data_IF_058684410089
#
_entry.id   IF_058684410089
#
_cell.length_a   1.000
_cell.length_b   1.000
_cell.length_c   1.000
_cell.angle_alpha   90.00
_cell.angle_beta   90.00
_cell.angle_gamma   90.00
#
_symmetry.space_group_name_H-M   'P 1'
#
loop_
_entity.id
_entity.type
_entity.pdbx_description
1 polymer ?
#
# COMPACT_ATOMS: atom_id res chain seq x y z
N UNK A 1 13.45 -24.45 -12.25
CA UNK A 1 13.75 -23.38 -11.53
C UNK A 1 12.74 -22.19 -12.08
N UNK A 2 13.12 -21.91 -13.26
CA UNK A 2 12.27 -20.79 -14.01
C UNK A 2 11.32 -20.96 -13.42
N UNK A 3 9.90 -21.65 -13.78
CA UNK A 3 8.44 -21.91 -13.70
C UNK A 3 8.20 -21.99 -11.44
N UNK A 4 9.21 -21.67 -11.03
CA UNK A 4 8.70 -21.95 -9.42
C UNK A 4 8.79 -20.46 -8.88
N UNK A 5 10.03 -20.00 -9.45
CA UNK A 5 10.42 -18.63 -9.61
C UNK A 5 9.44 -17.13 -10.01
N UNK A 6 8.27 -17.71 -10.98
CA UNK A 6 7.35 -16.93 -11.54
C UNK A 6 6.36 -17.40 -10.63
N UNK A 7 5.76 -18.38 -10.37
CA UNK A 7 5.01 -18.86 -9.47
C UNK A 7 4.99 -18.12 -8.10
N UNK A 8 6.34 -18.17 -7.78
CA UNK A 8 6.52 -17.28 -6.44
C UNK A 8 6.08 -16.07 -6.28
N UNK A 9 6.46 -15.25 -7.23
CA UNK A 9 6.62 -13.86 -7.83
C UNK A 9 5.23 -13.57 -8.02
N UNK A 10 4.05 -14.29 -8.51
CA UNK A 10 2.41 -14.04 -8.60
C UNK A 10 1.86 -14.16 -7.24
N UNK A 11 2.22 -15.58 -6.32
CA UNK A 11 1.85 -15.37 -4.87
C UNK A 11 2.18 -13.83 -4.07
N UNK A 12 3.13 -13.50 -4.22
CA UNK A 12 4.17 -12.39 -3.49
C UNK A 12 3.29 -10.86 -4.11
N UNK A 13 2.69 -10.91 -5.27
CA UNK A 13 1.87 -9.70 -5.64
C UNK A 13 0.95 -10.06 -5.56
N UNK A 14 -0.02 -11.23 -5.28
CA UNK A 14 -1.46 -11.11 -5.30
C UNK A 14 -1.51 -10.63 -3.60
N UNK A 15 -0.20 -11.49 -2.57
CA UNK A 15 -0.92 -11.33 -1.00
C UNK A 15 -0.64 -9.75 -0.76
N UNK A 16 0.43 -9.00 -1.29
CA UNK A 16 0.60 -7.39 -1.16
C UNK A 16 -0.44 -6.68 -1.65
N UNK A 17 -1.43 -7.32 -2.83
CA UNK A 17 -2.34 -6.67 -3.01
C UNK A 17 -3.82 -6.87 -1.63
N UNK A 18 -3.71 -7.84 -1.42
CA UNK A 18 -4.60 -8.17 -0.59
C UNK A 18 -4.60 -7.38 1.00
N UNK A 19 -3.36 -7.38 1.58
CA UNK A 19 -3.14 -6.39 2.41
C UNK A 19 -3.53 -5.07 2.62
N UNK A 20 -3.29 -4.74 1.47
CA UNK A 20 -3.35 -2.93 1.60
C UNK A 20 -4.61 -2.70 1.17
N UNK A 21 -5.83 -3.65 0.72
CA UNK A 21 -7.27 -3.42 1.02
C UNK A 21 -7.97 -2.82 2.35
N UNK A 22 -7.29 -4.01 3.16
CA UNK A 22 -7.38 -3.92 4.58
C UNK A 22 -7.32 -2.66 5.47
N UNK A 23 -6.13 -2.39 4.99
CA UNK A 23 -5.39 -1.56 5.59
C UNK A 23 -6.10 0.40 5.85
N UNK A 24 -6.48 0.18 4.68
CA UNK A 24 -7.50 1.64 4.36
C UNK A 24 -8.46 1.75 5.16
N UNK A 25 -9.38 0.61 4.82
CA UNK A 25 -10.59 0.14 5.93
C UNK A 25 -10.63 0.61 7.60
N UNK A 26 -9.38 0.16 8.07
CA UNK A 26 -9.33 0.44 9.29
C UNK A 26 -8.95 1.52 9.96
N UNK A 27 -8.00 2.37 8.77
CA UNK A 27 -7.60 3.80 9.10
C UNK A 27 -8.66 4.44 9.06
N UNK A 28 -9.61 4.71 8.30
CA UNK A 28 -10.77 5.18 7.94
C UNK A 28 -11.79 5.06 9.17
N UNK A 29 -12.13 3.80 9.74
CA UNK A 29 -12.74 3.14 10.65
C UNK A 29 -12.39 3.97 12.14
N UNK A 30 -10.98 4.22 12.44
CA UNK A 30 -10.72 4.99 13.36
C UNK A 30 -10.57 6.55 13.25
N UNK A 31 -10.11 6.92 12.05
CA UNK A 31 -10.72 8.51 11.81
C UNK A 31 -12.14 8.94 11.96
N UNK A 32 -13.27 8.28 11.70
CA UNK A 32 -14.14 8.03 12.02
C UNK A 32 -14.92 7.69 13.26
N UNK A 33 -14.95 7.49 13.89
CA UNK A 33 -14.78 7.20 15.37
C UNK A 33 -13.90 7.84 16.47
N UNK A 34 -13.09 8.72 16.03
CA UNK A 34 -12.63 9.37 16.88
C UNK A 34 -13.25 10.75 16.47
N UNK A 35 -13.96 11.12 15.35
CA UNK A 35 -14.03 12.51 15.06
C UNK A 35 -16.01 12.66 15.37
N UNK A 36 -16.57 10.93 15.87
CA UNK A 36 -17.86 11.00 16.59
C UNK A 36 -17.63 11.47 17.63
N UNK A 37 -16.52 11.04 18.08
CA UNK A 37 -16.22 10.98 19.73
C UNK A 37 -16.10 11.95 19.63
N UNK A 38 -15.09 12.73 19.32
CA UNK A 38 -14.95 14.51 20.00
C UNK A 38 -15.54 15.39 19.46
N UNK A 39 -17.00 15.13 18.54
CA UNK A 39 -18.00 15.71 18.68
C UNK A 39 -19.01 15.47 19.99
N UNK A 40 -19.38 14.13 20.57
CA UNK A 40 -19.99 13.55 21.54
C UNK A 40 -19.26 14.39 22.46
N UNK A 41 -18.02 14.03 22.48
CA UNK A 41 -17.18 15.12 23.81
C UNK A 41 -17.51 16.66 24.01
N UNK A 42 -17.36 17.18 23.02
CA UNK A 42 -17.64 18.30 22.82
C UNK A 42 -19.22 19.21 23.16
N UNK A 43 -20.58 17.87 22.97
CA UNK A 43 -21.62 18.26 23.90
C UNK A 43 -21.77 18.01 25.27
N UNK A 44 -21.20 17.00 25.50
CA UNK A 44 -20.70 15.85 26.82
C UNK A 44 -20.80 17.15 28.26
N UNK A 45 -19.38 17.74 27.30
CA UNK A 45 -18.53 18.19 28.23
C UNK A 45 -19.06 19.99 28.61
N UNK A 46 -20.58 19.93 27.69
CA UNK A 46 -21.10 21.20 27.94
C UNK A 46 -21.93 21.27 29.77
N UNK A 47 -22.38 19.89 29.98
CA UNK A 47 -23.11 19.18 31.03
C UNK A 47 -22.51 18.72 32.04
N UNK A 48 -20.96 17.72 31.74
CA UNK A 48 -20.74 17.31 32.89
C UNK A 48 -19.08 17.15 32.52
N UNK A 49 -18.38 17.55 33.38
CA UNK A 49 -16.99 17.30 33.53
C UNK A 49 -16.07 16.34 32.77
N UNK A 50 -14.74 16.59 32.38
CA UNK A 50 -14.08 15.27 31.80
C UNK A 50 -14.24 14.48 32.41
N UNK A 51 -13.87 14.47 33.66
CA UNK A 51 -13.37 13.34 35.07
C UNK A 51 -15.06 12.90 35.60
N UNK A 52 -15.91 13.37 34.82
CA UNK A 52 -16.93 12.37 35.50
C UNK A 52 -18.12 11.32 34.72
N UNK A 53 -17.04 11.49 33.22
CA UNK A 53 -17.48 10.98 32.26
C UNK A 53 -16.65 10.29 30.96
N UNK A 54 -16.91 8.83 30.55
CA UNK A 54 -15.85 8.31 29.49
C UNK A 54 -16.97 8.33 28.17
N UNK A 55 -16.26 8.23 26.87
CA UNK A 55 -17.08 7.95 25.83
C UNK A 55 -16.26 7.19 24.87
N UNK A 56 -17.00 6.13 24.89
CA UNK A 56 -16.05 4.99 23.74
C UNK A 56 -17.05 5.06 22.59
N UNK A 57 -16.36 5.06 21.06
CA UNK A 57 -17.13 5.17 20.33
C UNK A 57 -17.16 4.06 19.00
N UNK A 58 -17.83 2.60 18.65
CA UNK A 58 -17.40 1.58 17.78
C UNK A 58 -18.32 2.36 16.36
N UNK A 59 -17.38 2.07 15.38
CA UNK A 59 -18.34 2.29 14.15
C UNK A 59 -17.95 1.62 12.87
N UNK A 60 -18.85 0.79 12.31
CA UNK A 60 -18.44 -0.95 11.63
C UNK A 60 -18.58 0.10 10.46
N UNK A 61 -17.50 0.07 9.61
CA UNK A 61 -17.28 0.57 7.93
C UNK A 61 -17.67 -1.14 7.01
N UNK A 62 -18.59 -1.14 6.08
CA UNK A 62 -18.14 -2.07 5.27
C UNK A 62 -18.23 -1.52 3.77
N UNK A 63 -17.56 -2.10 2.95
CA UNK A 63 -17.62 -1.74 1.68
C UNK A 63 -18.97 -1.56 1.10
N UNK A 64 -19.40 -0.48 0.55
CA UNK A 64 -20.20 -0.35 -0.33
C UNK A 64 -20.25 -1.46 -1.72
N UNK A 65 -21.42 -2.39 -1.46
CA UNK A 65 -21.71 -2.97 -2.93
C UNK A 65 -22.12 -2.65 -3.75
N UNK A 66 -21.05 -2.79 -5.15
CA UNK A 66 -21.46 -1.91 -6.60
C UNK A 66 -22.85 -1.96 -6.47
N UNK A 67 -24.14 -1.39 -6.62
CA UNK A 67 -25.37 -1.14 -7.18
C UNK A 67 -25.73 -1.58 -8.31
N UNK A 68 -25.62 -2.79 -8.81
CA UNK A 68 -26.33 -3.27 -10.26
C UNK A 68 -27.58 -2.81 -10.25
N UNK A 69 -27.84 -1.29 -11.34
CA UNK A 69 -28.86 -0.99 -11.51
C UNK A 69 -29.96 -2.23 -11.89
N UNK A 70 -30.74 -2.81 -11.14
CA UNK A 70 -31.65 -3.47 -11.57
C UNK A 70 -32.86 -2.52 -12.47
N UNK A 71 -32.31 -2.96 -13.99
CA UNK A 71 -33.50 -2.28 -15.05
C UNK A 71 -35.14 -2.77 -14.41
N UNK A 72 -35.31 -1.42 -14.14
CA UNK A 72 -37.21 -1.44 -13.40
C UNK A 72 -37.76 -1.18 -14.64
N UNK A 73 -38.24 -2.04 -15.26
CA UNK A 73 -39.18 -1.65 -16.45
C UNK A 73 -40.38 -0.84 -15.88
N UNK A 74 -40.36 0.77 -16.06
CA UNK A 74 -41.29 1.33 -16.40
C UNK A 74 -40.93 2.56 -16.58
N UNK A 75 -40.41 2.97 -17.61
CA UNK A 75 -41.48 4.04 -18.30
C UNK A 75 -40.96 4.70 -19.92
N UNK A 76 -42.10 4.39 -20.79
CA UNK A 76 -42.16 4.59 -21.99
C UNK A 76 -42.28 6.54 -22.43
N UNK A 77 -40.85 6.76 -22.83
CA UNK A 77 -40.34 8.26 -22.67
C UNK A 77 -39.41 8.22 -24.11
N UNK A 78 -40.21 8.53 -24.97
CA UNK A 78 -39.61 8.82 -26.65
C UNK A 78 -38.69 9.87 -26.73
N UNK A 79 -37.06 9.76 -26.70
CA UNK A 79 -36.22 9.92 -27.38
C UNK A 79 -35.59 9.46 -28.73
N UNK A 80 -35.63 9.73 -29.95
CA UNK A 80 -35.07 9.71 -31.38
C UNK A 80 -33.89 10.10 -30.88
N UNK A 81 -32.45 9.25 -31.18
CA UNK A 81 -31.11 10.16 -31.67
C UNK A 81 -30.09 9.10 -32.06
N UNK A 82 -29.71 8.94 -32.87
CA UNK A 82 -28.79 8.33 -33.79
C UNK A 82 -27.23 8.53 -33.26
N UNK A 83 -26.94 7.13 -32.71
CA UNK A 83 -25.54 7.17 -33.51
C UNK A 83 -24.81 5.67 -33.70
N UNK A 84 -24.55 5.56 -34.73
CA UNK A 84 -24.14 4.11 -35.01
C UNK A 84 -22.53 3.91 -34.49
N UNK A 85 -22.74 2.70 -33.92
CA UNK A 85 -21.62 2.66 -33.56
C UNK A 85 -21.03 1.52 -34.41
N UNK A 86 -19.95 1.37 -35.74
CA UNK A 86 -19.59 0.77 -36.28
C UNK A 86 -18.38 0.14 -35.44
N UNK A 87 -18.58 -1.29 -35.24
CA UNK A 87 -17.43 -2.20 -34.67
C UNK A 87 -16.92 -3.01 -35.75
N UNK A 88 -15.12 -2.16 -35.13
CA UNK A 88 -14.44 -2.91 -35.71
C UNK A 88 -13.84 -4.62 -34.94
N UNK A 89 -13.44 -5.44 -35.78
CA UNK A 89 -13.53 -6.74 -34.90
C UNK A 89 -12.24 -6.84 -34.68
N UNK A 90 -11.61 -6.41 -33.28
CA UNK A 90 -10.15 -7.03 -32.42
C UNK A 90 -9.67 -6.12 -31.48
N UNK A 91 -10.57 -4.58 -31.03
CA UNK A 91 -10.07 -4.05 -30.29
C UNK A 91 -11.50 -3.72 -29.12
N UNK A 92 -11.08 -3.88 -27.85
CA UNK A 92 -12.33 -4.17 -26.68
C UNK A 92 -11.89 -2.26 -26.46
N UNK A 93 -13.22 -1.97 -26.74
CA UNK A 93 -13.88 -0.50 -26.69
C UNK A 93 -13.45 -0.35 -24.37
N UNK A 94 -12.19 0.79 -24.11
CA UNK A 94 -12.51 1.55 -23.28
C UNK A 94 -13.27 2.09 -23.12
N UNK A 95 -14.37 2.17 -22.28
CA UNK A 95 -15.25 3.33 -21.99
C UNK A 95 -14.56 4.65 -21.55
N UNK A 96 -15.10 5.66 -21.52
CA UNK A 96 -14.52 7.24 -21.19
C UNK A 96 -15.00 6.90 -19.68
N UNK A 97 -14.48 7.83 -18.50
CA UNK A 97 -15.00 8.01 -17.77
C UNK A 97 -15.59 9.43 -17.61
N UNK A 98 -17.12 9.51 -17.70
CA UNK A 98 -17.57 10.11 -17.44
C UNK A 98 -17.88 10.93 -16.49
N UNK A 99 -17.05 12.44 -16.45
CA UNK A 99 -16.72 13.32 -14.88
C UNK A 99 -18.04 13.60 -14.78
N UNK A 100 -18.69 13.43 -13.71
CA UNK A 100 -20.38 14.00 -13.54
C UNK A 100 -19.71 15.48 -13.19
N UNK A 101 -19.69 16.52 -13.96
CA UNK A 101 -19.97 17.85 -13.78
C UNK A 101 -21.25 18.38 -12.98
N UNK A 102 -21.20 17.95 -11.57
CA UNK A 102 -22.16 18.59 -10.87
C UNK A 102 -21.36 18.85 -9.37
N UNK A 103 -20.59 19.58 -9.23
CA UNK A 103 -19.79 20.15 -7.98
C UNK A 103 -20.73 21.38 -7.19
N UNK A 104 -21.95 20.73 -6.49
CA UNK A 104 -22.32 21.82 -5.40
C UNK A 104 -21.33 22.16 -4.33
N UNK A 105 -20.21 23.09 -4.49
CA UNK A 105 -19.43 23.55 -3.15
C UNK A 105 -20.86 24.28 -2.54
N UNK A 106 -20.84 24.07 -1.15
CA UNK A 106 -21.18 24.89 -0.13
C UNK A 106 -20.31 25.22 0.98
N UNK A 107 -19.78 26.13 1.69
CA UNK A 107 -18.33 26.01 2.48
C UNK A 107 -19.26 26.07 3.75
N UNK A 108 -19.12 24.86 4.31
CA UNK A 108 -19.05 24.03 5.75
C UNK A 108 -17.85 23.60 5.96
N UNK A 109 -16.75 23.27 6.97
CA UNK A 109 -16.03 22.52 7.48
C UNK A 109 -16.47 21.12 7.73
N UNK A 110 -17.12 20.42 6.29
CA UNK A 110 -17.71 19.42 5.56
C UNK A 110 -16.76 17.86 5.80
N UNK A 111 -17.08 16.88 6.91
CA UNK A 111 -16.11 15.85 6.98
C UNK A 111 -16.36 15.57 5.29
N UNK A 112 -14.92 15.21 4.70
CA UNK A 112 -15.25 14.50 3.76
C UNK A 112 -15.21 13.10 3.60
N UNK A 113 -16.49 12.41 3.65
CA UNK A 113 -16.81 11.29 4.02
C UNK A 113 -16.76 10.74 2.18
N UNK A 114 -15.58 10.29 1.79
CA UNK A 114 -15.79 9.50 0.63
C UNK A 114 -17.10 8.16 0.84
N UNK A 115 -18.49 8.95 0.44
CA UNK A 115 -19.73 8.22 0.40
C UNK A 115 -19.68 6.62 -0.87
N UNK A 116 -18.63 7.17 -1.53
CA UNK A 116 -18.85 6.43 -2.76
C UNK A 116 -18.52 5.13 -2.70
N UNK A 117 -17.10 4.91 -1.42
CA UNK A 117 -16.72 3.96 -1.30
C UNK A 117 -16.68 3.04 -0.42
N UNK A 118 -16.95 3.41 0.71
CA UNK A 118 -18.03 2.65 2.13
C UNK A 118 -19.17 3.08 2.49
N UNK A 119 -20.05 2.57 3.33
CA UNK A 119 -21.06 2.63 4.04
C UNK A 119 -21.34 2.51 5.41
N UNK A 120 -21.49 3.15 6.16
CA UNK A 120 -21.71 2.92 7.81
C UNK A 120 -22.55 1.83 8.17
N UNK A 121 -22.51 0.93 8.48
CA UNK A 121 -23.27 -0.59 8.74
C UNK A 121 -23.81 -0.49 9.96
N UNK A 122 -22.94 0.10 11.23
CA UNK A 122 -23.58 0.08 12.14
C UNK A 122 -22.49 1.61 13.25
N UNK A 123 -23.49 1.91 13.94
CA UNK A 123 -22.59 2.92 14.86
C UNK A 123 -23.45 2.25 16.45
N UNK A 124 -22.42 2.49 17.32
CA UNK A 124 -22.86 2.35 18.95
C UNK A 124 -21.66 3.29 19.52
N UNK A 125 -22.76 4.13 20.53
CA UNK A 125 -21.92 5.41 21.43
C UNK A 125 -21.89 4.77 22.90
N UNK A 126 -21.07 4.43 23.59
CA UNK A 126 -21.26 4.33 24.75
C UNK A 126 -20.43 5.30 25.75
N UNK A 127 -21.49 5.74 26.93
CA UNK A 127 -21.51 6.83 27.38
C UNK A 127 -21.35 6.72 29.29
N UNK A 128 -19.94 5.99 29.16
CA UNK A 128 -20.31 5.63 30.58
C UNK A 128 -20.16 7.15 31.91
N UNK A 129 -21.08 6.85 32.58
CA UNK A 129 -21.55 8.19 33.73
C UNK A 129 -20.56 7.52 35.16
N UNK A 130 -20.37 8.65 35.85
CA UNK A 130 -20.00 8.13 36.96
C UNK A 130 -21.36 7.72 37.82
N UNK A 131 -21.44 6.52 39.02
CA UNK A 131 -22.32 6.48 39.45
C UNK A 131 -23.20 7.51 40.34
N UNK A 132 -22.17 8.61 40.79
CA UNK A 132 -22.95 9.49 41.43
C UNK A 132 -24.00 10.51 40.82
N UNK A 133 -23.62 11.18 39.72
CA UNK A 133 -24.53 11.72 38.83
C UNK A 133 -25.44 10.90 37.65
N UNK A 134 -25.55 9.82 37.71
CA UNK A 134 -26.02 9.20 36.70
C UNK A 134 -27.28 8.53 37.22
N UNK A 135 -28.28 9.95 36.79
CA UNK A 135 -29.97 9.90 36.95
C UNK A 135 -30.66 9.93 35.56
N UNK A 136 -31.39 8.82 35.43
CA UNK A 136 -32.16 8.96 34.40
C UNK A 136 -32.72 9.57 33.33
N UNK A 137 -32.81 10.80 33.92
CA UNK A 137 -33.27 12.35 33.28
C UNK A 137 -31.84 12.72 32.92
N UNK A 138 -30.92 12.86 33.41
CA UNK A 138 -29.41 13.35 32.72
C UNK A 138 -29.61 12.61 31.49
N UNK A 139 -29.43 11.34 31.76
CA UNK A 139 -29.18 10.30 30.15
C UNK A 139 -30.38 10.79 29.35
N UNK A 140 -31.48 10.66 29.88
CA UNK A 140 -32.58 11.58 28.63
C UNK A 140 -32.12 12.54 27.67
N UNK A 141 -31.75 14.05 28.58
CA UNK A 141 -31.24 14.75 28.30
C UNK A 141 -30.62 14.99 27.68
N UNK A 142 -29.34 14.29 27.89
CA UNK A 142 -28.12 14.39 26.85
C UNK A 142 -27.87 13.29 25.73
N UNK A 143 -28.79 12.10 25.66
CA UNK A 143 -28.93 11.54 24.63
C UNK A 143 -30.11 12.45 23.66
N UNK A 144 -30.71 12.86 23.56
CA UNK A 144 -31.15 14.22 23.21
C UNK A 144 -30.83 15.26 22.34
N UNK A 145 -29.63 16.07 23.50
CA UNK A 145 -28.57 16.47 22.76
C UNK A 145 -27.66 16.25 21.62
N UNK A 146 -27.42 14.84 22.22
CA UNK A 146 -26.13 14.33 21.49
C UNK A 146 -27.11 14.10 20.03
N UNK A 147 -27.79 13.18 20.10
CA UNK A 147 -29.22 13.07 18.74
C UNK A 147 -29.07 14.58 17.90
N UNK A 148 -29.38 15.53 18.52
CA UNK A 148 -30.09 16.94 17.68
C UNK A 148 -28.70 17.19 17.17
N UNK A 149 -27.16 17.20 17.73
CA UNK A 149 -25.78 17.63 16.79
C UNK A 149 -25.48 16.36 15.98
N UNK A 150 -26.00 15.34 16.34
CA UNK A 150 -25.39 14.13 14.88
C UNK A 150 -26.49 13.72 13.86
N UNK A 151 -27.03 14.77 13.46
CA UNK A 151 -28.27 14.61 12.21
C UNK A 151 -26.62 15.00 10.48
N UNK A 152 -25.84 14.54 10.69
CA UNK A 152 -25.54 13.95 9.49
C UNK A 152 -25.34 12.51 9.56
N UNK A 153 -25.17 11.85 10.46
CA UNK A 153 -25.06 10.39 10.81
C UNK A 153 -26.33 9.68 10.73
N UNK A 154 -27.34 8.77 10.36
CA UNK A 154 -28.43 8.19 10.18
C UNK A 154 -27.94 6.95 11.61
N UNK A 155 -28.14 7.70 12.78
CA UNK A 155 -28.59 7.30 13.92
C UNK A 155 -30.14 7.07 14.27
N UNK A 156 -30.40 6.10 14.49
CA UNK A 156 -31.73 6.05 15.84
C UNK A 156 -31.91 5.52 17.23
N UNK A 157 -30.98 4.63 17.47
CA UNK A 157 -30.80 4.13 18.62
C UNK A 157 -29.29 3.79 18.45
N UNK A 158 -28.27 4.87 18.37
CA UNK A 158 -26.92 4.69 18.67
C UNK A 158 -26.59 4.84 19.79
N UNK A 159 -26.98 5.27 20.97
CA UNK A 159 -26.25 5.89 22.07
C UNK A 159 -26.40 4.66 23.14
N UNK A 160 -25.79 4.16 24.08
CA UNK A 160 -26.39 3.61 25.25
C UNK A 160 -25.21 4.24 26.83
N UNK A 161 -26.25 3.97 27.63
CA UNK A 161 -25.80 4.52 29.05
C UNK A 161 -25.37 3.74 29.88
N UNK A 162 -23.89 3.96 30.32
CA UNK A 162 -23.28 2.60 31.27
C UNK A 162 -22.96 3.27 32.44
N UNK A 163 -22.91 3.01 33.64
CA UNK A 163 -22.54 3.39 34.91
C UNK A 163 -21.16 2.40 35.32
N UNK A 164 -20.19 3.14 35.56
CA UNK A 164 -18.72 2.82 35.80
C UNK A 164 -18.27 3.60 37.28
N UNK A 165 -17.65 2.61 38.22
CA UNK A 165 -16.65 3.65 39.50
C UNK A 165 -15.64 4.17 38.62
N UNK A 166 -15.71 5.83 38.19
CA UNK A 166 -14.21 6.23 37.54
C UNK A 166 -13.46 6.41 39.23
N UNK A 167 -12.58 6.05 38.71
CA UNK A 167 -11.09 6.43 39.92
C UNK A 167 -10.87 7.89 40.06
N UNK A 168 -11.53 8.13 40.95
CA UNK A 168 -11.51 9.72 41.30
C UNK A 168 -12.60 10.31 41.92
N UNK A 169 -13.63 9.80 42.01
CA UNK A 169 -14.67 10.54 42.83
C UNK A 169 -15.67 9.29 43.29
N UNK A 170 -15.12 9.92 44.35
CA UNK A 170 -15.17 9.24 46.08
C UNK A 170 -15.55 10.23 47.08
N UNK A 171 -16.50 11.07 47.41
CA UNK A 171 -16.59 12.28 47.75
C UNK A 171 -16.28 11.68 49.77
N UNK A 172 -16.05 12.22 50.23
CA UNK A 172 -16.09 11.79 52.05
C UNK A 172 -14.47 10.69 52.59
N UNK A 173 -13.78 10.56 51.60
CA UNK A 173 -13.09 9.70 52.32
C UNK A 173 -12.11 10.71 52.69
N UNK A 174 -11.48 10.93 53.21
CA UNK A 174 -10.11 11.94 54.14
C UNK A 174 -8.83 10.76 53.81
N UNK A 175 -8.59 10.64 52.92
CA UNK A 175 -7.06 10.23 51.85
C UNK A 175 -6.47 10.44 53.02
N UNK A 176 -6.07 9.76 54.37
CA UNK A 176 -4.73 10.29 54.70
C UNK A 176 -3.78 10.45 54.13
N UNK A 177 -2.69 11.36 54.19
CA UNK A 177 -1.90 11.75 53.34
C UNK A 177 -0.84 10.50 52.93
N UNK A 178 -0.89 9.50 53.58
CA UNK A 178 -0.17 8.35 53.19
C UNK A 178 -0.70 7.58 51.79
N UNK A 179 -1.96 7.45 51.70
CA UNK A 179 -2.62 6.83 50.14
C UNK A 179 -1.89 7.76 49.16
N UNK A 180 -2.28 9.27 48.95
CA UNK A 180 -1.57 9.99 48.32
C UNK A 180 -0.65 10.09 47.92
N UNK A 181 0.57 10.02 48.75
CA UNK A 181 1.28 9.98 48.56
C UNK A 181 2.04 8.11 48.43
N UNK A 182 1.59 6.93 48.12
CA UNK A 182 1.60 6.12 47.96
C UNK A 182 1.27 6.25 46.28
N UNK A 183 0.53 6.75 45.94
CA UNK A 183 -0.58 6.79 44.70
C UNK A 183 1.12 8.01 43.41
N UNK A 184 1.02 8.65 44.14
CA UNK A 184 2.73 9.44 43.99
C UNK A 184 3.11 8.72 43.50
N UNK A 185 4.59 8.15 44.25
CA UNK A 185 5.19 6.76 44.26
C UNK A 185 5.26 5.91 43.01
N UNK A 186 3.46 5.69 42.78
CA UNK A 186 3.15 4.34 41.92
C UNK A 186 3.20 5.11 40.81
N UNK A 187 2.93 6.74 40.48
CA UNK A 187 3.06 7.09 39.03
C UNK A 187 4.14 7.26 38.85
N UNK A 188 5.24 8.01 39.80
CA UNK A 188 6.72 8.15 39.52
C UNK A 188 7.38 6.39 38.90
N UNK A 189 7.20 5.45 39.76
CA UNK A 189 7.50 4.36 39.24
C UNK A 189 7.03 3.43 37.66
N UNK A 190 5.60 3.73 37.72
CA UNK A 190 5.18 3.64 36.36
C UNK A 190 6.07 4.60 34.93
N UNK A 191 5.87 5.98 35.27
CA UNK A 191 6.28 6.36 34.39
C UNK A 191 7.55 6.80 34.29
N UNK A 192 8.24 5.99 35.14
CA UNK A 192 10.12 5.29 34.73
C UNK A 192 10.17 4.09 34.31
N UNK A 193 9.18 3.05 34.81
CA UNK A 193 9.08 1.81 33.67
C UNK A 193 8.52 2.40 32.41
N UNK A 194 7.58 3.05 32.32
CA UNK A 194 7.19 3.49 30.52
C UNK A 194 8.51 4.10 30.23
N UNK A 195 9.09 5.17 30.62
CA UNK A 195 10.71 5.43 29.72
C UNK A 195 11.33 4.39 29.42
N UNK A 196 11.74 3.72 30.64
CA UNK A 196 12.92 2.10 30.29
C UNK A 196 12.45 1.08 29.42
N UNK A 197 11.13 0.92 29.28
CA UNK A 197 10.20 0.34 27.93
C UNK A 197 10.39 0.93 27.07
N UNK A 198 10.51 1.96 26.63
CA UNK A 198 10.09 3.06 25.70
C UNK A 198 11.61 3.11 24.85
N UNK A 199 12.69 3.33 25.57
CA UNK A 199 14.10 3.25 24.98
C UNK A 199 14.77 1.53 24.85
N UNK A 200 13.83 0.57 25.42
CA UNK A 200 14.49 -0.69 24.87
C UNK A 200 13.74 -1.45 24.05
N UNK A 201 12.38 -0.82 24.02
CA UNK A 201 11.54 -0.99 22.75
C UNK A 201 12.24 0.03 21.09
N UNK A 202 13.23 0.81 21.52
CA UNK A 202 13.88 1.83 20.48
C UNK A 202 15.13 1.48 20.39
N UNK A 203 15.92 1.13 21.35
CA UNK A 203 17.29 -0.14 21.33
C UNK A 203 17.35 -1.17 20.62
N UNK A 204 16.11 -1.99 20.53
CA UNK A 204 15.66 -3.32 19.71
C UNK A 204 15.74 -2.62 18.28
N UNK A 205 14.78 -1.50 18.04
CA UNK A 205 14.45 -1.58 16.91
C UNK A 205 15.80 -1.15 16.51
N UNK A 206 16.69 -0.27 16.89
CA UNK A 206 17.44 0.22 16.04
C UNK A 206 18.68 -0.89 16.00
N UNK A 207 18.75 -1.49 16.93
CA UNK A 207 19.80 -3.01 16.62
C UNK A 207 19.09 -3.89 15.72
N UNK A 208 18.15 -3.62 15.67
CA UNK A 208 17.04 -4.59 14.33
C UNK A 208 17.11 -4.33 12.67
N UNK A 209 17.43 -3.01 13.08
CA UNK A 209 17.18 -1.40 11.78
C UNK A 209 19.15 -1.82 11.66
N UNK A 210 19.99 -1.96 12.37
CA UNK A 210 21.45 -2.01 11.96
C UNK A 210 21.98 -3.23 11.38
N UNK A 211 21.57 -4.39 12.14
CA UNK A 211 21.48 -5.88 11.59
C UNK A 211 21.03 -6.38 9.82
N UNK A 212 19.75 -4.98 9.90
CA UNK A 212 19.06 -5.58 7.81
C UNK A 212 19.75 -4.38 7.44
N UNK A 213 20.27 -3.75 7.64
CA UNK A 213 21.33 -2.60 6.92
C UNK A 213 22.55 -2.96 6.49
N UNK A 214 23.36 -3.86 7.32
CA UNK A 214 24.44 -4.71 7.38
C UNK A 214 24.02 -6.12 6.64
N UNK A 215 23.45 -6.62 6.50
CA UNK A 215 22.57 -7.92 5.69
C UNK A 215 22.55 -7.23 3.88
N UNK A 216 22.21 -6.11 3.89
CA UNK A 216 21.99 -5.24 2.67
C UNK A 216 23.38 -5.11 1.86
N UNK A 217 23.83 -4.07 2.89
CA UNK A 217 25.42 -4.34 2.42
C UNK A 217 26.37 -5.07 2.02
N UNK A 218 26.37 -6.25 2.76
CA UNK A 218 27.08 -7.47 2.62
C UNK A 218 26.43 -8.10 0.98
N UNK A 219 25.27 -8.19 0.91
CA UNK A 219 24.27 -8.59 -0.45
C UNK A 219 25.15 -7.76 -2.06
N UNK A 220 24.88 -6.77 -1.46
CA UNK A 220 25.08 -5.66 -2.83
C UNK A 220 26.67 -6.12 -2.75
N UNK A 221 27.87 -6.15 -2.06
CA UNK A 221 28.73 -6.40 -2.31
C UNK A 221 29.33 -7.68 -2.73
N UNK A 222 28.81 -8.51 -2.42
CA UNK A 222 28.66 -9.75 -3.01
C UNK A 222 28.08 -9.80 -4.18
N UNK A 223 26.84 -9.35 -4.71
CA UNK A 223 26.58 -9.11 -5.94
C UNK A 223 27.61 -8.17 -6.95
N UNK A 224 28.25 -6.85 -6.38
CA UNK A 224 28.73 -6.50 -7.56
C UNK A 224 30.48 -7.14 -7.45
N UNK A 225 30.61 -7.77 -6.55
CA UNK A 225 31.84 -8.73 -6.78
C UNK A 225 31.42 -9.90 -7.78
N UNK A 226 30.39 -10.85 -7.88
CA UNK A 226 29.88 -11.57 -8.85
C UNK A 226 29.67 -10.78 -10.30
N UNK A 227 29.56 -9.40 -10.23
CA UNK A 227 29.71 -9.11 -11.41
C UNK A 227 30.65 -8.90 -12.34
N UNK A 228 31.92 -8.28 -11.41
CA UNK A 228 33.33 -8.33 -11.73
C UNK A 228 33.65 -9.55 -12.35
N UNK A 229 33.55 -10.42 -11.70
CA UNK A 229 34.05 -11.87 -11.85
C UNK A 229 33.68 -12.42 -13.15
N UNK A 230 31.98 -12.02 -13.66
CA UNK A 230 31.34 -12.43 -14.56
C UNK A 230 32.05 -11.55 -16.15
N UNK A 231 32.80 -10.13 -15.46
CA UNK A 231 33.20 -9.45 -16.37
C UNK A 231 34.52 -9.56 -17.00
N UNK A 232 35.41 -9.89 -15.99
CA UNK A 232 36.42 -10.55 -16.42
C UNK A 232 36.79 -12.20 -16.98
N UNK A 233 35.53 -13.11 -16.46
CA UNK A 233 35.53 -14.26 -17.46
C UNK A 233 34.74 -13.89 -18.73
N UNK A 234 34.33 -12.89 -19.27
CA UNK A 234 33.78 -12.59 -20.35
C UNK A 234 34.63 -11.89 -21.38
N UNK A 235 35.86 -11.10 -20.32
CA UNK A 235 36.84 -10.18 -21.19
C UNK A 235 37.75 -11.42 -21.86
N UNK A 236 38.09 -12.66 -20.85
CA UNK A 236 39.19 -13.38 -21.18
C UNK A 236 38.64 -14.67 -22.10
N UNK A 237 37.07 -14.66 -22.00
CA UNK A 237 36.52 -15.75 -23.39
C UNK A 237 36.10 -14.80 -24.65
N UNK A 238 35.80 -13.27 -24.71
CA UNK A 238 36.43 -12.67 -26.21
C UNK A 238 37.67 -12.55 -26.64
N UNK A 239 38.56 -12.49 -25.62
CA UNK A 239 40.28 -12.45 -25.80
C UNK A 239 40.25 -14.02 -26.54
N UNK A 240 39.82 -14.89 -26.03
CA UNK A 240 40.57 -16.08 -26.53
C UNK A 240 39.28 -16.28 -28.02
N UNK A 241 38.24 -15.88 -27.86
CA UNK A 241 37.51 -15.74 -29.74
C UNK A 241 38.44 -15.09 -30.59
N UNK A 242 39.04 -14.08 -29.65
CA UNK A 242 39.53 -13.06 -31.33
C UNK A 242 40.76 -13.66 -31.61
N UNK A 243 41.85 -13.92 -30.49
CA UNK A 243 42.67 -15.04 -31.10
C UNK A 243 42.09 -16.31 -31.95
N UNK A 244 41.64 -17.01 -31.77
CA UNK A 244 41.22 -17.83 -32.90
C UNK A 244 40.33 -17.21 -34.09
N UNK A 245 40.36 -16.36 -34.27
CA UNK A 245 39.61 -15.26 -35.40
C UNK A 245 40.66 -14.72 -36.04
N UNK A 246 42.24 -14.57 -35.41
CA UNK A 246 42.74 -14.10 -36.17
C UNK A 246 43.63 -15.49 -36.54
N UNK A 247 43.60 -16.44 -36.00
CA UNK A 247 44.51 -17.53 -36.16
C UNK A 247 44.09 -17.91 -37.65
N UNK A 248 42.56 -18.39 -37.57
CA UNK A 248 41.54 -18.36 -38.73
C UNK A 248 41.86 -17.53 -40.27
N UNK A 249 41.73 -16.52 -39.86
CA UNK A 249 42.26 -15.13 -41.02
C UNK A 249 43.64 -15.70 -41.52
N UNK A 250 44.91 -15.71 -40.62
CA UNK A 250 46.07 -15.97 -41.05
C UNK A 250 45.92 -17.17 -41.80
N UNK A 251 45.59 -18.26 -41.19
CA UNK A 251 45.30 -19.22 -42.10
C UNK A 251 44.47 -19.68 -43.66
N UNK A 252 43.26 -18.70 -43.73
CA UNK A 252 42.88 -18.16 -44.78
C UNK A 252 43.56 -17.25 -46.26
N UNK A 253 44.24 -16.96 -45.76
CA UNK A 253 45.25 -15.58 -46.11
C UNK A 253 46.39 -16.20 -46.79
N UNK A 254 47.16 -17.10 -46.16
CA UNK A 254 47.56 -18.47 -46.29
C UNK A 254 47.43 -19.40 -47.65
N UNK A 255 45.93 -19.65 -47.31
CA UNK A 255 45.74 -20.51 -48.47
C UNK A 255 45.59 -19.72 -49.38
N UNK A 256 44.83 -18.78 -49.50
CA UNK A 256 44.63 -17.58 -50.56
C UNK A 256 45.93 -17.36 -51.43
N UNK A 257 46.49 -16.80 -50.67
CA UNK A 257 48.38 -16.55 -51.50
C UNK A 257 48.57 -17.97 -52.31
N UNK A 258 48.76 -19.01 -51.74
CA UNK A 258 49.52 -20.36 -52.21
C UNK A 258 48.68 -20.78 -53.30
N UNK A 259 47.18 -20.47 -53.45
CA UNK A 259 46.52 -20.65 -54.70
C UNK A 259 46.60 -19.45 -55.62
N UNK A 260 47.20 -18.22 -55.20
CA UNK A 260 47.66 -17.75 -56.29
C UNK A 260 48.82 -17.83 -56.91
N UNK A 261 49.87 -18.41 -56.21
CA UNK A 261 51.20 -18.69 -56.55
C UNK A 261 51.17 -19.87 -57.37
N UNK A 262 50.02 -20.89 -56.80
CA UNK A 262 50.11 -21.93 -57.97
C UNK A 262 49.17 -21.49 -58.92
N UNK A 263 47.98 -20.80 -59.31
CA UNK A 263 47.36 -20.38 -60.78
C UNK A 263 48.38 -19.64 -60.96
N UNK A 264 49.36 -18.82 -60.81
CA UNK A 264 50.08 -18.21 -61.70
C UNK A 264 51.14 -18.78 -62.23
N UNK A 265 51.67 -19.99 -62.02
CA UNK A 265 52.82 -21.09 -61.88
C UNK A 265 52.03 -21.77 -63.19
N UNK A 266 50.43 -22.56 -63.02
CA UNK A 266 50.36 -23.05 -63.83
C UNK A 266 49.81 -22.09 -65.12
N UNK A 267 49.21 -21.03 -65.47
CA UNK A 267 48.94 -19.92 -66.59
C UNK A 267 50.66 -19.53 -66.95
N UNK A 268 51.37 -19.52 -66.65
CA UNK A 268 52.21 -19.52 -67.35
C UNK A 268 52.98 -20.86 -67.82
N UNK A 269 52.89 -21.81 -67.29
CA UNK A 269 53.04 -23.05 -67.73
C UNK A 269 52.29 -23.43 -69.30
N UNK A 270 50.91 -22.96 -68.91
CA UNK A 270 49.83 -22.75 -69.65
C UNK A 270 49.87 -21.86 -71.00
N UNK A 271 50.67 -21.00 -70.99
CA UNK A 271 51.27 -20.36 -72.14
C UNK A 271 52.57 -20.52 -72.20
N UNK A 272 53.21 -21.08 -71.88
CA UNK A 272 54.57 -21.48 -72.56
C UNK A 272 54.09 -22.47 -73.33
N UNK A 273 53.69 -23.13 -73.01
CA UNK A 273 52.92 -24.70 -73.62
C UNK A 273 51.91 -24.22 -75.15
N UNK A 274 51.11 -23.29 -74.70
CA UNK A 274 50.86 -22.51 -76.04
C UNK A 274 51.71 -22.08 -77.09
N UNK A 275 52.68 -21.20 -76.44
CA UNK A 275 53.52 -20.95 -77.46
C UNK A 275 54.64 -21.75 -78.05
N UNK A 276 54.92 -22.94 -77.97
CA UNK A 276 55.83 -23.79 -77.91
C UNK A 276 54.99 -24.55 -79.33
N UNK A 277 53.69 -24.75 -79.02
CA UNK A 277 52.84 -25.00 -79.82
C UNK A 277 52.81 -24.31 -81.27
N UNK A 278 52.34 -23.61 -80.84
CA UNK A 278 52.60 -22.44 -82.34
C UNK A 278 53.80 -22.24 -82.99
N UNK A 279 54.57 -22.65 -82.00
CA UNK A 279 56.32 -22.65 -82.55
C UNK A 279 56.59 -24.06 -83.87
N UNK A 280 55.66 -25.10 -83.20
CA UNK A 280 56.09 -26.58 -84.10
C UNK A 280 55.06 -26.22 -84.99
N UNK A 281 53.99 -25.46 -85.17
CA UNK A 281 53.23 -25.85 -86.51
C UNK A 281 53.00 -25.18 -87.61
#
# INVERSE_FOLDING_TARGET
>A
MKSFIKIFLMIFTISSFAFSQNAELISQQITIENAIKSKVDAVVNKFLKSSEYLTIVNARLDFKPVSLRSVDEKDMGEVKSSTQLSVIPGLMPSIPTQQSLYKKSNNSQDFSFSGEKYILYQLEIIIYLDESISTGSLQTNLSTVIMQNLKEVDCNECIRFETLELPGIGEGEQRTDSSLEELLIEIDSLKETMRNSQLAIKDNQINELEDINAKYLDEIKDFQDHLKEQDRLKQEAEAMRMARLEENERNYRAKQDSLYVLTSIKLDEAVRGRIQSEETT
#
